data_IF_624420724523
#
_entry.id   IF_624420724523
#
_cell.length_a   1.000
_cell.length_b   1.000
_cell.length_c   1.000
_cell.angle_alpha   90.00
_cell.angle_beta   90.00
_cell.angle_gamma   90.00
#
_symmetry.space_group_name_H-M   'P 1'
#
loop_
_entity.id
_entity.type
_entity.pdbx_description
1 polymer ?
#
# COMPACT_ATOMS: atom_id res chain seq x y z
N UNK A 1 17.44 -1.23 12.27
CA UNK A 1 16.56 -1.97 11.93
C UNK A 1 15.31 -1.42 11.09
N UNK A 2 14.74 -2.48 10.41
CA UNK A 2 13.30 -1.40 9.08
C UNK A 2 12.18 -1.59 9.67
N UNK A 3 11.74 -0.18 9.75
CA UNK A 3 10.62 -0.42 10.32
C UNK A 3 9.90 -0.79 9.71
N UNK A 4 8.45 -1.40 9.95
CA UNK A 4 6.70 -2.47 9.52
C UNK A 4 7.06 -1.17 7.74
N UNK A 5 6.92 0.03 8.22
CA UNK A 5 6.08 0.72 6.48
C UNK A 5 7.72 0.09 5.69
N UNK A 6 9.20 0.19 6.13
CA UNK A 6 9.72 0.18 4.92
C UNK A 6 9.78 -1.26 4.48
N UNK A 7 9.56 -2.11 5.02
CA UNK A 7 9.56 -3.74 4.70
C UNK A 7 8.29 -3.47 3.67
N UNK A 8 6.91 -3.26 4.51
CA UNK A 8 6.27 -3.24 3.48
C UNK A 8 5.96 -2.73 1.73
N UNK A 9 7.07 -1.38 1.74
CA UNK A 9 7.33 -0.95 1.03
C UNK A 9 8.34 -1.26 -0.19
N UNK A 10 9.28 -2.28 0.14
CA UNK A 10 9.62 -3.25 0.00
C UNK A 10 8.86 -4.68 -0.87
N UNK A 11 8.17 -5.06 0.03
CA UNK A 11 7.35 -6.34 -0.66
C UNK A 11 6.38 -5.68 -1.88
N UNK A 12 5.75 -4.36 -1.55
CA UNK A 12 5.32 -3.99 -3.02
C UNK A 12 5.81 -4.19 -3.94
N UNK A 13 6.84 -2.93 -4.17
CA UNK A 13 8.11 -2.94 -4.97
C UNK A 13 8.20 -4.41 -5.92
N UNK A 14 8.65 -5.50 -4.82
CA UNK A 14 9.07 -6.59 -5.22
C UNK A 14 7.95 -7.13 -6.08
N UNK A 15 6.47 -7.07 -5.78
CA UNK A 15 5.03 -7.72 -6.22
C UNK A 15 4.72 -6.89 -7.24
N UNK A 16 4.88 -5.54 -7.36
CA UNK A 16 4.27 -4.80 -8.21
C UNK A 16 4.69 -5.22 -9.58
N UNK A 17 5.13 -6.06 -9.97
CA UNK A 17 4.84 -6.77 -11.57
C UNK A 17 3.65 -7.46 -12.15
N UNK A 18 2.87 -7.87 -10.94
CA UNK A 18 1.87 -8.22 -10.87
C UNK A 18 0.57 -8.12 -10.44
N UNK A 19 -0.64 -7.61 -10.79
CA UNK A 19 -1.62 -6.52 -10.50
C UNK A 19 -2.63 -7.80 -9.28
N UNK A 20 -2.67 -8.50 -9.33
CA UNK A 20 -3.38 -9.07 -8.72
C UNK A 20 -2.71 -9.70 -7.13
N UNK A 21 -1.17 -9.79 -7.08
CA UNK A 21 -0.66 -10.10 -6.00
C UNK A 21 -0.29 -8.80 -5.19
N UNK A 22 -0.16 -7.47 -6.16
CA UNK A 22 0.23 -5.95 -5.52
C UNK A 22 -1.12 -5.80 -4.37
N UNK A 23 -2.49 -5.74 -5.57
CA UNK A 23 -3.43 -5.48 -4.78
C UNK A 23 -3.76 -6.45 -3.53
N UNK A 24 -3.49 -8.03 -2.95
CA UNK A 24 -3.45 -8.76 -2.16
C UNK A 24 -2.42 -8.20 -1.08
N UNK A 25 -1.19 -7.78 -1.80
CA UNK A 25 -0.28 -7.56 -0.42
C UNK A 25 -0.60 -6.21 0.08
N UNK A 26 -1.27 -5.28 -0.68
CA UNK A 26 -1.20 -3.75 -0.54
C UNK A 26 -2.57 -3.79 0.66
N UNK A 27 -3.66 -4.97 0.41
CA UNK A 27 -4.69 -5.10 1.20
C UNK A 27 -4.30 -5.57 2.33
N UNK A 28 -3.42 -6.48 2.76
CA UNK A 28 -2.68 -6.81 3.97
C UNK A 28 -1.44 -5.87 4.61
N UNK A 29 -0.97 -5.58 4.12
CA UNK A 29 -0.44 -3.99 4.56
C UNK A 29 -1.28 -3.04 5.42
N UNK A 30 -2.41 -2.77 5.18
CA UNK A 30 -3.12 -1.94 5.31
C UNK A 30 -3.81 -1.91 6.66
N UNK A 31 -4.12 -3.47 6.67
CA UNK A 31 -4.66 -3.95 8.12
C UNK A 31 -3.69 -4.38 8.57
N UNK A 32 -2.24 -4.32 8.73
CA UNK A 32 -1.11 -4.42 10.04
C UNK A 32 -0.50 -3.09 10.87
N UNK A 33 -0.44 -2.40 9.45
CA UNK A 33 -0.31 -0.58 9.89
C UNK A 33 -0.92 -0.33 10.72
N UNK A 34 -0.44 1.02 11.58
CA UNK A 34 -0.76 1.73 12.63
C UNK A 34 -1.62 2.93 11.67
N UNK A 35 -2.68 3.78 11.97
CA UNK A 35 -3.16 4.65 11.22
C UNK A 35 -2.50 5.34 10.73
N UNK A 36 -1.68 6.05 11.38
CA UNK A 36 -0.02 7.05 10.80
C UNK A 36 0.70 6.54 9.94
N UNK A 37 1.01 5.42 9.67
CA UNK A 37 1.46 4.17 9.07
C UNK A 37 0.57 4.47 7.79
N UNK A 38 -0.27 3.88 7.87
CA UNK A 38 -1.63 3.88 6.87
C UNK A 38 -1.57 5.29 5.80
N UNK A 39 -1.62 6.33 6.54
CA UNK A 39 -1.41 7.70 5.75
C UNK A 39 -0.11 7.61 5.05
N UNK A 40 0.74 7.49 5.51
CA UNK A 40 2.47 7.70 5.04
C UNK A 40 2.33 6.69 3.63
N UNK A 41 2.02 5.03 4.21
CA UNK A 41 1.84 4.48 2.99
C UNK A 41 0.98 4.24 1.82
N UNK A 42 -0.06 5.23 1.62
CA UNK A 42 -0.94 5.56 1.04
C UNK A 42 -0.27 6.52 0.29
N UNK A 43 -0.28 7.93 0.78
CA UNK A 43 0.89 9.14 -0.07
C UNK A 43 1.84 8.38 -0.91
N UNK A 44 2.86 7.54 -0.68
CA UNK A 44 4.21 6.80 -1.51
C UNK A 44 3.15 5.62 -2.32
N UNK A 45 2.45 4.81 -2.09
CA UNK A 45 1.58 4.40 -3.34
C UNK A 45 1.12 4.79 -4.41
N UNK A 46 0.41 6.10 -4.47
CA UNK A 46 -0.24 6.88 -5.09
C UNK A 46 1.08 8.05 -6.09
N UNK A 47 2.59 8.19 -5.32
CA UNK A 47 3.55 8.61 -5.96
C UNK A 47 3.92 8.08 -6.60
N UNK A 48 4.32 6.70 -6.31
CA UNK A 48 5.09 5.74 -6.94
C UNK A 48 4.14 4.84 -8.08
N UNK A 49 3.50 4.36 -7.75
CA UNK A 49 2.26 3.57 -8.19
C UNK A 49 1.52 4.26 -8.78
N UNK A 50 0.66 5.45 -9.05
CA UNK A 50 -0.56 6.18 -9.33
C UNK A 50 -0.48 6.17 -10.48
N UNK A 51 0.29 5.74 -11.67
CA UNK A 51 0.32 5.82 -13.13
C UNK A 51 -0.52 4.65 -13.16
N UNK A 52 0.04 3.48 -13.14
CA UNK A 52 -0.23 2.00 -13.57
C UNK A 52 -1.53 1.35 -12.21
N UNK A 53 -1.28 2.04 -11.36
CA UNK A 53 -2.11 0.78 -10.26
C UNK A 53 -3.60 1.92 -9.69
N UNK A 54 -3.94 3.05 -10.42
CA UNK A 54 -4.54 3.98 -9.57
C UNK A 54 -5.94 3.60 -9.62
N UNK A 55 -6.38 2.62 -10.36
CA UNK A 55 -8.04 1.86 -9.84
C UNK A 55 -7.61 1.05 -8.38
N UNK A 56 -6.96 0.21 -8.60
CA UNK A 56 -6.46 -0.52 -7.33
C UNK A 56 -5.87 0.66 -6.25
N UNK A 57 -5.42 1.20 -5.97
CA UNK A 57 -5.30 1.85 -4.95
C UNK A 57 -5.97 2.98 -4.56
N UNK A 58 -7.49 3.33 -4.96
CA UNK A 58 -8.62 4.29 -5.12
C UNK A 58 -9.74 2.98 -4.19
N UNK A 59 -9.65 1.83 -5.06
CA UNK A 59 -10.29 0.29 -4.18
C UNK A 59 -9.64 0.27 -2.79
N UNK A 60 -8.47 -0.14 -2.79
CA UNK A 60 -7.81 -0.69 -1.48
C UNK A 60 -8.03 0.69 -0.76
N UNK A 61 -7.84 1.65 -0.79
CA UNK A 61 -7.28 3.35 0.52
C UNK A 61 -8.97 3.48 0.59
N UNK A 62 -10.47 3.04 -0.19
CA UNK A 62 -11.34 4.04 -0.02
C UNK A 62 -12.39 3.36 1.18
N UNK A 63 -12.00 2.21 1.71
CA UNK A 63 -12.78 1.81 2.60
C UNK A 63 -11.79 2.09 4.33
N UNK A 64 -10.79 2.66 3.77
CA UNK A 64 -9.64 2.83 5.24
C UNK A 64 -10.40 3.86 6.26
N UNK A 65 -10.63 3.77 6.87
CA UNK A 65 -11.14 4.95 8.20
C UNK A 65 -9.96 5.24 9.08
N UNK A 66 -9.54 6.36 9.02
CA UNK A 66 -8.15 7.53 9.54
C UNK A 66 -9.17 7.80 10.85
N UNK A 67 -9.52 7.33 11.72
CA UNK A 67 -10.17 7.66 13.10
C UNK A 67 -9.18 7.47 13.75
#
# INVERSE_FOLDING_TARGET
MLSMLEYIKTILQKVSFDRSLFEKELAKAIKLLIPKEVKQLKRWCYLQFGKVYRVVLNHCFSRVRFT
#
